data_IF_174029980820
#
_entry.id   IF_174029980820
#
_cell.length_a   1.000
_cell.length_b   1.000
_cell.length_c   1.000
_cell.angle_alpha   90.00
_cell.angle_beta   90.00
_cell.angle_gamma   90.00
#
_symmetry.space_group_name_H-M   'P 1'
#
loop_
_entity.id
_entity.type
_entity.pdbx_description
1 polymer ?
#
# COMPACT_ATOMS: atom_id res chain seq x y z
N UNK A 1 -0.98 -6.08 60.86
CA UNK A 1 -0.96 -5.45 59.99
C UNK A 1 -0.82 -6.63 58.41
N UNK A 2 -0.68 -7.48 58.68
CA UNK A 2 -0.64 -8.90 57.46
C UNK A 2 -1.88 -8.41 56.33
N UNK A 3 -3.00 -8.20 56.98
CA UNK A 3 -4.21 -7.65 56.50
C UNK A 3 -4.21 -6.48 54.97
N UNK A 4 -3.54 -5.40 55.68
CA UNK A 4 -3.33 -3.77 55.14
C UNK A 4 -1.76 -4.46 54.16
N UNK A 5 -1.04 -5.30 54.69
CA UNK A 5 0.01 -5.67 53.09
C UNK A 5 -0.35 -6.19 52.33
N UNK A 6 -1.72 -7.33 52.54
CA UNK A 6 -2.61 -8.47 51.14
C UNK A 6 -2.96 -6.85 50.67
N UNK A 7 -3.68 -6.22 51.26
CA UNK A 7 -4.59 -5.12 50.47
C UNK A 7 -4.01 -4.11 49.68
N UNK A 8 -2.25 -3.57 50.49
CA UNK A 8 -1.85 -3.31 49.17
C UNK A 8 -1.47 -3.82 47.81
N UNK A 9 -0.78 -5.26 48.49
CA UNK A 9 -0.67 -6.22 47.13
C UNK A 9 -1.71 -6.23 46.31
N UNK A 10 -2.63 -6.45 46.86
CA UNK A 10 -4.13 -6.59 45.39
C UNK A 10 -3.98 -5.66 44.84
N UNK A 11 -3.82 -4.11 45.16
CA UNK A 11 -4.07 -2.49 44.49
C UNK A 11 -2.85 -2.79 43.55
N UNK A 12 -1.72 -2.47 44.07
CA UNK A 12 -0.42 -2.76 43.14
C UNK A 12 -1.09 -4.14 41.96
N UNK A 13 -1.32 -5.10 42.04
CA UNK A 13 -1.36 -6.19 41.52
C UNK A 13 -2.80 -5.53 40.02
N UNK A 14 -3.32 -4.84 40.56
CA UNK A 14 -4.67 -4.21 39.83
C UNK A 14 -3.74 -3.30 38.87
N UNK A 15 -3.78 -2.61 39.29
CA UNK A 15 -2.78 -1.53 38.43
C UNK A 15 -1.83 -1.89 37.46
N UNK A 16 -1.63 -2.70 37.18
CA UNK A 16 -0.32 -3.66 36.72
C UNK A 16 -1.40 -4.05 35.41
N UNK A 17 -2.04 -4.51 35.48
CA UNK A 17 -3.01 -5.56 35.01
C UNK A 17 -3.93 -4.03 33.57
N UNK A 18 -4.23 -2.84 34.21
CA UNK A 18 -4.88 -1.88 33.61
C UNK A 18 -3.75 -1.78 31.99
N UNK A 19 -2.94 -1.50 31.87
CA UNK A 19 -1.99 -0.96 30.90
C UNK A 19 -2.07 -1.85 29.67
N UNK A 20 -3.19 -2.53 29.32
CA UNK A 20 -3.15 -2.76 27.76
C UNK A 20 -3.19 -1.77 26.48
N UNK A 21 -2.39 -1.17 26.41
CA UNK A 21 -1.95 -0.48 24.80
C UNK A 21 -2.27 -1.21 23.45
N UNK A 22 -3.46 -1.25 23.01
CA UNK A 22 -3.37 -1.92 21.79
C UNK A 22 -3.11 -0.77 21.42
N UNK A 23 -2.02 -0.89 19.95
CA UNK A 23 -1.98 0.11 19.05
C UNK A 23 -2.76 0.01 18.31
N UNK A 24 -3.73 0.44 17.76
CA UNK A 24 -4.49 0.51 16.65
C UNK A 24 -3.25 0.86 14.98
N UNK A 25 -3.39 -0.51 14.98
CA UNK A 25 -2.55 -0.41 12.97
C UNK A 25 -3.17 0.79 12.86
N UNK A 26 -2.85 1.80 12.36
CA UNK A 26 -3.95 2.93 10.93
C UNK A 26 -3.45 2.16 9.85
N UNK A 27 -4.10 1.45 9.92
CA UNK A 27 -4.22 0.56 8.19
C UNK A 27 -5.33 2.17 8.02
N UNK A 28 -4.31 3.19 7.26
CA UNK A 28 -5.09 3.91 6.44
C UNK A 28 -4.88 3.64 5.30
N UNK A 29 -6.13 2.67 5.15
CA UNK A 29 -6.30 2.10 3.70
C UNK A 29 -7.64 3.15 3.50
N UNK A 30 -7.16 4.39 3.63
CA UNK A 30 -7.61 5.10 2.42
C UNK A 30 -7.78 5.98 1.17
N UNK A 31 -6.57 4.78 0.67
CA UNK A 31 -6.45 4.98 -0.55
C UNK A 31 -6.86 3.07 -1.00
N UNK A 32 -7.97 2.89 -1.11
CA UNK A 32 -8.64 1.85 -2.09
C UNK A 32 -8.56 1.64 -3.11
N UNK A 33 -6.99 1.15 -3.27
CA UNK A 33 -6.61 0.90 -4.48
C UNK A 33 -6.98 -0.70 -4.36
N UNK A 34 -6.92 -1.26 -5.56
CA UNK A 34 -7.32 -2.65 -5.83
C UNK A 34 -6.59 -3.87 -4.56
N UNK A 35 -7.04 -4.41 -4.04
CA UNK A 35 -6.25 -5.22 -2.55
C UNK A 35 -5.35 -6.31 -3.12
N UNK A 36 -3.72 -6.51 -2.64
CA UNK A 36 -2.96 -7.27 -3.01
C UNK A 36 -2.92 -8.56 -3.99
N UNK A 37 -4.47 -9.13 -3.11
CA UNK A 37 -5.04 -10.43 -2.90
C UNK A 37 -6.32 -10.20 -4.27
N UNK A 38 -6.87 -9.34 -4.68
CA UNK A 38 -7.09 -8.91 -5.93
C UNK A 38 -6.62 -8.77 -7.49
N UNK A 39 -4.80 -8.18 -7.08
CA UNK A 39 -4.23 -8.15 -7.77
C UNK A 39 -3.69 -9.21 -8.60
N UNK A 40 -3.40 -10.36 -7.45
CA UNK A 40 -2.90 -10.97 -8.03
C UNK A 40 -3.79 -11.98 -8.44
N UNK A 41 -5.23 -12.14 -8.24
CA UNK A 41 -6.07 -12.98 -9.19
C UNK A 41 -6.04 -12.33 -10.36
N UNK A 42 -5.78 -11.09 -10.84
CA UNK A 42 -5.94 -10.51 -12.17
C UNK A 42 -5.40 -11.39 -13.43
N UNK A 43 -5.95 -11.56 -14.45
CA UNK A 43 -5.26 -11.80 -15.66
C UNK A 43 -4.56 -10.29 -16.58
N UNK A 44 -2.98 -10.89 -17.29
CA UNK A 44 -2.18 -9.81 -17.47
C UNK A 44 -3.30 -9.01 -18.60
N UNK A 45 -4.13 -9.31 -19.41
CA UNK A 45 -5.13 -8.36 -19.84
C UNK A 45 -5.60 -7.86 -18.76
N UNK A 46 -6.19 -8.17 -18.28
CA UNK A 46 -6.46 -7.04 -16.91
C UNK A 46 -5.88 -5.97 -16.23
N UNK A 47 -4.73 -6.83 -15.80
CA UNK A 47 -3.26 -5.69 -15.32
C UNK A 47 -3.31 -4.67 -16.27
N UNK A 48 -2.83 -4.84 -17.85
CA UNK A 48 -2.59 -3.84 -18.95
C UNK A 48 -3.67 -2.72 -18.77
N UNK A 49 -5.11 -3.09 -18.89
CA UNK A 49 -6.45 -2.66 -18.61
C UNK A 49 -6.15 -1.35 -17.67
N UNK A 50 -5.97 -1.77 -16.50
CA UNK A 50 -6.16 -0.89 -15.37
C UNK A 50 -4.57 0.15 -15.11
N UNK A 51 -3.68 -0.91 -15.66
CA UNK A 51 -2.57 0.16 -15.98
C UNK A 51 -2.68 1.41 -16.45
N UNK A 52 -3.42 0.93 -18.03
CA UNK A 52 -3.93 2.21 -18.60
C UNK A 52 -4.71 3.50 -18.43
N UNK A 53 -6.22 2.93 -17.63
CA UNK A 53 -6.65 3.78 -16.84
C UNK A 53 -6.09 4.42 -15.50
N UNK A 54 -5.37 3.69 -14.86
CA UNK A 54 -4.35 4.84 -14.24
C UNK A 54 -3.47 5.66 -15.13
N UNK A 55 -2.97 5.34 -16.07
CA UNK A 55 -2.33 6.32 -16.86
C UNK A 55 -3.28 7.45 -17.42
N UNK A 56 -4.58 7.39 -17.67
CA UNK A 56 -5.26 8.14 -18.51
C UNK A 56 -5.51 9.27 -16.90
N UNK A 57 -5.95 8.52 -15.50
CA UNK A 57 -5.83 9.33 -14.99
C UNK A 57 -5.62 10.25 -14.20
N UNK A 58 -3.94 9.63 -14.13
CA UNK A 58 -2.93 10.47 -13.62
C UNK A 58 -2.50 11.58 -15.20
N UNK A 59 -2.49 11.42 -16.14
CA UNK A 59 -3.04 12.44 -17.18
C UNK A 59 -3.99 13.96 -17.18
N UNK A 60 -5.06 13.15 -16.60
CA UNK A 60 -6.14 14.41 -15.87
C UNK A 60 -5.36 15.07 -15.12
N UNK A 61 -5.08 14.25 -13.69
CA UNK A 61 -4.74 15.29 -12.51
C UNK A 61 -3.81 15.97 -13.24
N UNK A 62 -3.00 15.86 -13.97
CA UNK A 62 -1.25 16.39 -14.30
C UNK A 62 -2.46 17.58 -15.36
N UNK A 63 -2.77 17.91 -16.11
CA UNK A 63 -3.57 18.62 -16.72
C UNK A 63 -4.66 19.64 -16.48
N UNK A 64 -5.07 19.27 -14.98
CA UNK A 64 -6.06 20.07 -14.30
C UNK A 64 -4.61 21.29 -13.93
N UNK A 65 -5.65 22.41 -13.86
CA UNK A 65 -5.66 23.83 -13.19
C UNK A 65 -5.56 23.94 -11.64
N UNK A 66 -4.98 24.32 -11.13
CA UNK A 66 -4.73 24.08 -9.64
C UNK A 66 -4.18 25.01 -8.37
N UNK A 67 -4.31 26.43 -9.48
CA UNK A 67 -4.46 27.67 -9.25
C UNK A 67 -5.29 28.05 -8.23
N UNK A 68 -6.77 27.88 -8.48
CA UNK A 68 -7.89 27.92 -7.24
C UNK A 68 -8.14 27.33 -6.32
N UNK A 69 -7.33 25.58 -6.38
CA UNK A 69 -8.05 24.85 -5.24
C UNK A 69 -7.57 24.95 -4.16
N UNK A 70 -8.06 24.69 -2.70
CA UNK A 70 -7.48 24.90 -1.44
C UNK A 70 -6.69 23.88 -1.09
N UNK A 71 -5.60 24.22 -0.10
CA UNK A 71 -4.35 22.96 0.61
C UNK A 71 -5.27 21.70 0.68
N UNK A 72 -6.57 21.49 0.92
CA UNK A 72 -7.15 20.02 1.16
C UNK A 72 -7.38 19.64 0.52
N UNK A 73 -7.70 19.80 -0.73
CA UNK A 73 -7.77 19.37 -2.13
C UNK A 73 -6.99 19.01 -3.08
N UNK A 74 -5.63 19.96 -2.85
CA UNK A 74 -4.63 19.34 -3.29
C UNK A 74 -3.51 18.35 -2.71
N UNK A 75 -4.50 18.41 -1.33
CA UNK A 75 -3.07 16.99 -0.41
C UNK A 75 -4.35 15.74 -1.25
N UNK A 76 -5.52 15.51 -1.12
CA UNK A 76 -6.07 15.03 -1.92
C UNK A 76 -6.03 14.29 -3.00
N UNK A 77 -6.05 15.40 -4.14
CA UNK A 77 -5.13 14.86 -5.23
C UNK A 77 -3.99 14.13 -4.92
N UNK A 78 -2.88 14.80 -4.40
CA UNK A 78 -1.35 13.97 -3.76
C UNK A 78 -1.39 12.71 -3.29
N UNK A 79 -2.61 12.25 -2.50
CA UNK A 79 -3.02 11.25 -1.95
C UNK A 79 -3.53 10.38 -3.30
N UNK A 80 -4.27 10.88 -4.08
CA UNK A 80 -5.01 9.53 -5.00
C UNK A 80 -3.18 9.68 -6.12
N UNK A 81 -2.84 10.42 -6.57
CA UNK A 81 -1.70 9.89 -7.07
C UNK A 81 -0.59 9.08 -6.63
N UNK A 82 -0.85 9.02 -5.24
CA UNK A 82 0.01 8.62 -4.35
C UNK A 82 -0.78 6.68 -4.56
N UNK A 83 -1.96 6.81 -4.34
CA UNK A 83 -2.47 5.62 -4.37
C UNK A 83 -2.58 5.11 -5.85
N UNK A 84 -2.97 5.35 -6.95
CA UNK A 84 -2.42 5.08 -8.26
C UNK A 84 -0.66 4.31 -8.64
N UNK A 85 0.38 5.61 -8.11
CA UNK A 85 1.43 5.12 -8.57
C UNK A 85 1.12 3.55 -7.61
N UNK A 86 0.99 3.55 -5.88
CA UNK A 86 1.00 2.21 -5.23
C UNK A 86 0.49 1.01 -6.13
N UNK A 87 -0.88 0.94 -6.51
CA UNK A 87 -1.33 -0.03 -7.89
C UNK A 87 -0.71 -0.16 -8.67
N UNK A 88 -0.46 0.74 -9.73
CA UNK A 88 0.34 0.66 -10.47
C UNK A 88 2.08 -0.21 -10.29
N UNK A 89 2.39 -0.08 -9.01
CA UNK A 89 3.78 -0.88 -8.48
C UNK A 89 3.17 -2.36 -8.41
N UNK A 90 2.30 -2.41 -7.51
CA UNK A 90 1.57 -3.86 -7.46
C UNK A 90 1.22 -5.00 -8.31
N UNK A 91 0.72 -4.16 -9.38
CA UNK A 91 0.22 -4.76 -10.62
C UNK A 91 1.91 -4.98 -11.47
N UNK A 92 3.23 -4.76 -11.21
CA UNK A 92 4.11 -5.18 -11.86
C UNK A 92 4.57 -4.00 -12.64
N UNK A 93 4.05 -2.91 -12.97
CA UNK A 93 4.15 -1.64 -13.87
C UNK A 93 5.50 -0.32 -12.96
N UNK A 94 5.71 -1.09 -12.20
CA UNK A 94 6.89 0.00 -11.35
C UNK A 94 7.55 -0.46 -10.61
N UNK A 95 8.41 -1.61 -11.81
CA UNK A 95 9.72 -2.83 -11.26
C UNK A 95 9.86 -4.00 -11.74
N UNK A 96 9.20 -4.62 -12.88
CA UNK A 96 9.77 -5.32 -13.56
C UNK A 96 10.34 -5.42 -14.69
N UNK A 97 11.53 -4.71 -14.20
CA UNK A 97 13.11 -4.84 -14.98
C UNK A 97 12.94 -6.35 -14.55
N UNK A 98 12.84 -7.10 -15.87
CA UNK A 98 13.24 -8.50 -16.05
C UNK A 98 15.01 -7.78 -15.70
N UNK A 99 15.32 -8.63 -14.24
CA UNK A 99 16.94 -8.03 -14.06
C UNK A 99 17.54 -8.35 -15.55
N UNK A 100 18.84 -7.73 -15.82
CA UNK A 100 19.98 -8.24 -16.71
C UNK A 100 19.73 -9.77 -16.92
N UNK A 101 20.14 -9.92 -15.94
CA UNK A 101 19.75 -12.08 -15.30
C UNK A 101 18.68 -12.60 -16.38
N UNK A 102 17.35 -12.46 -15.68
CA UNK A 102 16.33 -12.90 -16.18
C UNK A 102 16.07 -12.53 -17.24
N UNK A 103 16.50 -11.33 -18.56
CA UNK A 103 16.50 -11.06 -19.22
C UNK A 103 17.33 -11.98 -20.23
N UNK A 104 18.47 -11.97 -19.81
CA UNK A 104 19.50 -13.23 -20.37
C UNK A 104 19.36 -14.50 -19.97
N UNK A 105 18.18 -14.56 -19.20
CA UNK A 105 18.21 -16.35 -19.14
C UNK A 105 17.03 -16.93 -20.10
N UNK A 106 16.24 -15.72 -20.76
CA UNK A 106 15.21 -15.81 -21.49
C UNK A 106 15.80 -16.02 -23.17
N UNK A 107 16.76 -15.06 -23.04
CA UNK A 107 17.36 -15.29 -24.40
C UNK A 107 18.29 -16.16 -24.69
N UNK A 108 18.97 -16.85 -23.68
CA UNK A 108 19.66 -17.93 -23.51
C UNK A 108 18.79 -19.22 -24.16
N UNK A 109 17.71 -19.29 -22.99
CA UNK A 109 16.86 -20.45 -23.76
C UNK A 109 16.19 -20.31 -24.88
N UNK A 110 15.99 -19.06 -25.42
CA UNK A 110 15.70 -18.92 -27.24
C UNK A 110 16.49 -19.49 -28.19
N UNK A 111 18.14 -19.46 -27.75
CA UNK A 111 19.18 -19.62 -28.44
C UNK A 111 18.97 -21.63 -28.29
N UNK A 112 18.91 -21.66 -26.90
CA UNK A 112 18.99 -23.35 -26.80
C UNK A 112 17.85 -24.28 -27.34
N UNK A 113 17.01 -23.41 -27.71
CA UNK A 113 15.43 -24.31 -28.23
C UNK A 113 15.41 -23.96 -29.76
N UNK A 114 15.75 -22.78 -30.01
CA UNK A 114 16.53 -22.68 -31.65
C UNK A 114 17.16 -23.49 -32.48
#
# INVERSE_FOLDING_TARGET
MKKKIYLIATTVLLTLAAFNSNAATNDDDKSKGVTKEAIANMTEEQKQARIEEIKQRVEEIKAMDKSDMTKAERKELKSELKGLNKEAQAMGSGGVYLSVGAIIIIILVLILVL
#
